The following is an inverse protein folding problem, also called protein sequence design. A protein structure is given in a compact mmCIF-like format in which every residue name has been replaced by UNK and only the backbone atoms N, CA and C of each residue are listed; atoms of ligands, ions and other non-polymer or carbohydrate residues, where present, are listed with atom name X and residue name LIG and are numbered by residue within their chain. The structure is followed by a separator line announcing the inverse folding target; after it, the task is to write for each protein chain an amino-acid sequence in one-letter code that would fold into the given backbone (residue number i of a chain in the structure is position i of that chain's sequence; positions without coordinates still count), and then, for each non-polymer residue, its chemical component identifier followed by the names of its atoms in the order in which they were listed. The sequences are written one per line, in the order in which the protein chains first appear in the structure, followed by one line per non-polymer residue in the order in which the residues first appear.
data_IF_471692073471
#
_entry.id   IF_471692073471
#
_cell.length_a   1.000
_cell.length_b   1.000
_cell.length_c   1.000
_cell.angle_alpha   90.00
_cell.angle_beta   90.00
_cell.angle_gamma   90.00
#
_symmetry.space_group_name_H-M   'P 1'
#
loop_
_entity.id
_entity.type
_entity.pdbx_description
1 polymer ?
#
# COMPACT_ATOMS: atom_id res chain seq x y z
N UNK A 1 4.11 -17.11 -1.16
CA UNK A 1 3.86 -15.69 -0.18
C UNK A 1 4.39 -15.26 -1.63
N UNK A 2 4.29 -14.03 -1.68
CA UNK A 2 4.69 -12.67 -2.95
C UNK A 2 6.12 -12.15 -2.12
N UNK A 3 6.52 -12.54 -1.26
CA UNK A 3 8.06 -11.92 -0.73
C UNK A 3 8.78 -11.53 -1.36
N UNK A 4 8.81 -10.03 -1.17
CA UNK A 4 9.89 -9.31 -1.52
C UNK A 4 11.38 -9.14 -1.07
N UNK A 5 12.34 -10.05 -1.77
CA UNK A 5 13.21 -10.05 -0.81
C UNK A 5 14.45 -8.79 -0.72
N UNK A 6 15.32 -9.18 0.40
CA UNK A 6 15.89 -7.74 0.63
C UNK A 6 16.92 -7.55 -0.78
N UNK A 7 17.59 -8.51 -1.77
CA UNK A 7 18.16 -8.04 -3.43
C UNK A 7 16.92 -7.08 -3.99
N UNK A 8 16.10 -7.29 -3.67
CA UNK A 8 14.92 -6.74 -4.71
C UNK A 8 14.77 -4.89 -4.21
N UNK A 9 15.17 -4.81 -3.15
CA UNK A 9 14.75 -3.50 -2.07
C UNK A 9 16.24 -2.62 -2.60
N UNK A 10 16.99 -3.47 -2.34
CA UNK A 10 18.87 -3.09 -3.18
C UNK A 10 18.99 -2.62 -4.58
N UNK A 11 17.93 -3.54 -5.22
CA UNK A 11 17.94 -3.12 -6.41
C UNK A 11 17.26 -2.03 -6.88
N UNK A 12 15.93 -1.81 -6.39
CA UNK A 12 14.96 -0.92 -6.26
C UNK A 12 15.72 0.85 -6.29
N UNK A 13 16.55 0.59 -5.01
CA UNK A 13 17.51 1.62 -4.28
C UNK A 13 18.14 2.18 -5.30
N UNK A 14 19.17 1.17 -5.75
CA UNK A 14 20.29 1.42 -7.29
C UNK A 14 19.27 1.51 -8.22
N UNK A 15 19.07 1.48 -8.85
CA UNK A 15 17.87 2.04 -9.92
C UNK A 15 17.49 3.48 -9.80
N UNK A 16 17.81 4.24 -8.45
CA UNK A 16 17.30 5.56 -8.69
C UNK A 16 18.31 6.19 -8.09
N UNK A 17 19.58 5.57 -7.62
CA UNK A 17 20.83 5.85 -7.35
C UNK A 17 20.99 6.64 -5.76
N UNK A 18 20.18 5.93 -5.00
CA UNK A 18 20.04 6.30 -3.68
C UNK A 18 21.26 5.78 -2.85
N UNK A 19 21.80 6.63 -1.96
CA UNK A 19 22.42 5.76 -0.42
C UNK A 19 21.16 4.96 0.11
N UNK A 20 21.73 3.95 0.58
CA UNK A 20 20.39 2.90 1.89
C UNK A 20 20.35 4.29 3.29
N UNK A 21 20.93 5.38 3.66
CA UNK A 21 20.62 6.45 4.74
C UNK A 21 19.20 7.19 4.09
N UNK A 22 19.84 7.43 2.27
CA UNK A 22 18.41 8.25 1.78
C UNK A 22 16.72 7.10 2.06
N UNK A 23 17.15 6.23 1.35
CA UNK A 23 16.17 5.23 1.25
C UNK A 23 15.60 5.07 2.98
N UNK A 24 16.58 5.17 3.70
CA UNK A 24 15.71 4.89 5.84
C UNK A 24 14.97 6.09 5.64
N UNK A 25 15.58 7.14 5.12
CA UNK A 25 14.88 8.64 5.42
C UNK A 25 13.21 8.34 4.69
N UNK A 26 13.11 8.02 3.41
CA UNK A 26 12.26 7.88 3.02
C UNK A 26 10.96 7.02 3.50
N UNK A 27 11.20 5.82 4.17
CA UNK A 27 10.73 4.88 4.81
C UNK A 27 10.24 4.83 6.27
N UNK A 28 11.05 6.24 7.00
CA UNK A 28 10.56 6.97 8.31
C UNK A 28 11.48 5.75 9.08
N UNK A 29 12.92 5.25 9.23
CA UNK A 29 13.54 4.49 9.90
C UNK A 29 15.14 4.58 9.85
N UNK A 30 15.37 3.63 10.95
CA UNK A 30 17.22 4.15 11.16
C UNK A 30 17.53 3.06 9.42
N UNK A 31 18.76 3.68 9.39
CA UNK A 31 19.83 3.02 8.48
C UNK A 31 20.06 1.89 8.58
N UNK A 32 20.56 1.46 9.52
CA UNK A 32 20.62 0.02 10.16
C UNK A 32 19.52 -0.73 10.05
N UNK A 33 18.41 -0.14 10.23
CA UNK A 33 16.73 -1.12 9.88
C UNK A 33 16.33 -1.17 8.55
N UNK A 34 16.95 -0.53 7.56
CA UNK A 34 17.33 -0.89 6.00
C UNK A 34 18.06 -1.24 5.40
N UNK A 35 19.34 -1.44 5.70
CA UNK A 35 20.33 -1.99 5.59
C UNK A 35 20.07 -4.08 5.86
N UNK A 36 19.49 -3.59 7.35
CA UNK A 36 19.03 -5.04 7.79
C UNK A 36 17.93 -5.75 7.05
N UNK A 37 17.35 -4.83 6.19
CA UNK A 37 16.02 -5.77 5.12
C UNK A 37 16.68 -5.94 3.53
N UNK A 38 17.59 -5.12 3.87
CA UNK A 38 18.51 -5.75 1.96
C UNK A 38 19.29 -6.50 1.81
N UNK A 39 19.63 -7.02 3.71
CA UNK A 39 20.69 -8.74 3.77
C UNK A 39 19.12 -10.01 4.08
N UNK A 40 18.04 -9.35 4.11
CA UNK A 40 16.74 -10.23 4.50
C UNK A 40 16.51 -10.17 6.13
N UNK A 41 17.04 -9.50 6.84
CA UNK A 41 16.80 -9.82 8.54
C UNK A 41 15.68 -8.58 8.31
N UNK A 42 14.48 -9.53 8.34
CA UNK A 42 13.41 -9.11 8.60
C UNK A 42 12.58 -8.13 7.47
N UNK A 43 11.43 -7.36 7.33
CA UNK A 43 10.62 -7.02 5.94
C UNK A 43 10.06 -5.83 6.65
N UNK A 44 10.00 -4.60 5.47
CA UNK A 44 9.15 -3.51 5.53
C UNK A 44 7.58 -3.79 5.42
N UNK A 45 7.52 -3.28 6.47
CA UNK A 45 5.44 -3.09 6.51
C UNK A 45 5.14 -2.42 5.19
N UNK A 46 4.04 -2.57 4.85
CA UNK A 46 2.66 -2.25 3.65
C UNK A 46 3.18 -0.82 3.45
N UNK A 47 3.01 -0.10 4.25
CA UNK A 47 3.31 1.43 4.47
C UNK A 47 4.61 1.85 4.23
N UNK A 48 5.71 1.76 4.76
CA UNK A 48 7.36 1.49 4.28
C UNK A 48 7.69 0.92 2.75
N UNK A 49 6.77 0.34 2.81
CA UNK A 49 7.15 -0.65 0.70
C UNK A 49 6.78 0.34 -0.08
N UNK A 50 5.09 0.93 0.13
CA UNK A 50 4.65 2.14 -0.68
C UNK A 50 5.53 3.30 -0.81
N UNK A 51 5.93 4.07 0.34
CA UNK A 51 7.34 5.04 0.59
C UNK A 51 8.38 4.88 0.03
N UNK A 52 8.87 3.31 -0.11
CA UNK A 52 10.10 3.01 -0.83
C UNK A 52 9.99 2.68 -2.34
N UNK A 53 8.63 2.20 -2.82
CA UNK A 53 8.24 2.31 -4.54
C UNK A 53 7.83 3.58 -4.79
N UNK A 54 7.32 5.26 -3.89
CA UNK A 54 6.97 6.06 -4.49
C UNK A 54 8.79 6.57 -4.32
N UNK A 55 9.62 6.42 -3.79
CA UNK A 55 10.62 6.88 -3.83
C UNK A 55 11.45 6.15 -5.47
N UNK A 56 11.48 4.99 -5.15
CA UNK A 56 11.90 4.29 -6.54
C UNK A 56 11.05 4.27 -7.65
N UNK A 57 10.73 5.36 -7.93
CA UNK A 57 9.19 5.73 -9.06
C UNK A 57 8.18 4.76 -9.66
N UNK A 58 8.02 3.38 -8.95
CA UNK A 58 7.21 2.26 -9.26
C UNK A 58 6.02 2.89 -9.39
N UNK A 59 5.46 2.65 -10.95
CA UNK A 59 3.96 2.74 -10.77
C UNK A 59 2.97 1.91 -10.38
N UNK A 60 1.77 2.31 -9.76
CA UNK A 60 0.33 1.71 -9.43
C UNK A 60 -0.05 1.66 -10.34
N UNK A 61 -0.43 2.43 -11.20
CA UNK A 61 -1.08 2.63 -12.33
C UNK A 61 -1.89 1.14 -12.48
N UNK A 62 -1.01 0.10 -12.68
CA UNK A 62 -1.88 -0.93 -12.89
C UNK A 62 -2.58 -1.85 -12.28
N UNK A 63 -1.70 -1.58 -11.09
CA UNK A 63 -2.65 -2.16 -9.76
C UNK A 63 -4.24 -0.93 -9.73
N UNK A 64 -3.95 0.21 -9.82
CA UNK A 64 -5.45 1.22 -9.76
C UNK A 64 -6.61 0.92 -10.46
N UNK A 65 -6.20 0.52 -12.17
CA UNK A 65 -6.67 0.03 -12.93
C UNK A 65 -7.40 -1.27 -12.60
N UNK A 66 -6.65 -2.56 -12.04
CA UNK A 66 -7.45 -3.72 -11.54
C UNK A 66 -8.72 -3.27 -10.60
N UNK A 67 -8.12 -2.07 -9.76
CA UNK A 67 -9.47 -1.57 -8.65
C UNK A 67 -10.77 -1.17 -9.53
N UNK A 68 -9.72 -0.18 -10.32
CA UNK A 68 -11.60 0.73 -10.92
C UNK A 68 -12.14 -0.52 -11.80
N UNK A 69 -11.56 -1.76 -12.57
CA UNK A 69 -12.31 -2.25 -13.63
C UNK A 69 -13.05 -3.36 -12.20
N UNK A 70 -12.75 -3.83 -11.33
CA UNK A 70 -13.43 -4.46 -10.01
C UNK A 70 -14.71 -3.54 -9.93
N UNK A 71 -14.19 -2.36 -9.55
CA UNK A 71 -15.41 -1.40 -9.08
C UNK A 71 -16.39 -1.74 -10.07
N UNK A 72 -16.59 -1.17 -11.41
CA UNK A 72 -17.60 -1.18 -12.60
C UNK A 72 -17.87 -2.54 -12.50
N UNK A 73 -17.49 -3.53 -12.39
CA UNK A 73 -17.71 -5.01 -12.51
C UNK A 73 -19.05 -5.00 -10.92
N UNK A 74 -18.91 -3.87 -10.10
CA UNK A 74 -20.12 -4.38 -8.82
C UNK A 74 -20.91 -3.08 -9.03
N UNK A 75 -20.45 -2.32 -9.90
CA UNK A 75 -21.59 -1.20 -9.72
C UNK A 75 -22.75 -1.13 -11.29
N UNK A 76 -22.33 -2.10 -12.14
CA UNK A 76 -23.44 -2.53 -12.97
C UNK A 76 -24.29 -3.53 -12.02
N UNK A 77 -24.65 -4.16 -10.86
CA UNK A 77 -24.91 -4.86 -10.66
C UNK A 77 -26.00 -4.47 -9.68
N UNK A 78 -26.06 -3.26 -9.26
CA UNK A 78 -26.77 -2.11 -8.61
C UNK A 78 -27.69 -2.05 -9.22
N UNK A 79 -27.75 -1.36 -10.61
CA UNK A 79 -29.10 -0.77 -11.43
C UNK A 79 -30.29 -2.08 -12.06
N UNK A 80 -29.64 -3.45 -11.89
CA UNK A 80 -30.58 -4.21 -12.00
C UNK A 80 -31.27 -4.74 -10.27
N UNK A 81 -30.65 -4.31 -9.02
CA UNK A 81 -31.11 -4.73 -8.12
C UNK A 81 -32.11 -3.60 -7.50
N UNK A 82 -33.44 -3.82 -7.32
CA UNK A 82 -34.10 -2.47 -6.68
C UNK A 82 -33.31 -2.49 -5.25
N UNK A 83 -33.60 -0.94 -5.03
CA UNK A 83 -32.77 -0.53 -4.15
C UNK A 83 -33.44 -0.95 -2.04
N UNK A 84 -32.85 -1.86 -1.81
CA UNK A 84 -33.36 -2.01 -0.50
C UNK A 84 -33.29 -0.68 0.71
N UNK A 85 -34.42 -0.81 1.26
CA UNK A 85 -34.44 0.63 2.13
C UNK A 85 -33.86 0.58 3.07
N UNK A 86 -32.26 1.26 3.29
CA UNK A 86 -31.29 1.19 4.69
C UNK A 86 -32.27 1.41 5.87
N UNK A 87 -32.86 0.63 6.77
CA UNK A 87 -33.64 0.77 8.02
C UNK A 87 -32.70 1.91 8.65
N UNK A 88 -33.01 3.31 9.05
CA UNK A 88 -32.33 4.38 9.76
C UNK A 88 -32.86 3.44 11.16
N UNK A 89 -31.42 2.86 12.03
CA UNK A 89 -31.54 3.04 13.32
C UNK A 89 -31.72 4.45 13.60
N UNK A 90 -32.81 4.03 14.44
CA UNK A 90 -32.56 5.71 15.61
C UNK A 90 -32.01 5.43 16.65
N UNK A 91 -31.36 6.79 16.78
CA UNK A 91 -30.20 6.71 17.88
C UNK A 91 -31.10 7.40 19.29
N UNK A 92 -31.20 6.60 19.75
CA UNK A 92 -31.41 6.39 21.44
C UNK A 92 -30.74 7.72 22.05
N UNK A 93 -31.55 8.73 22.54
CA UNK A 93 -30.62 10.01 23.16
C UNK A 93 -30.55 9.19 24.12
N UNK A 94 -29.31 9.63 24.68
CA UNK A 94 -28.65 9.77 26.27
C UNK A 94 -29.26 11.25 26.90
N UNK A 95 -29.72 10.54 27.85
CA UNK A 95 -30.16 12.08 28.62
C UNK A 95 -29.66 11.92 30.06
N UNK A 96 -28.76 13.47 29.84
CA UNK A 96 -28.15 13.69 31.16
C UNK A 96 -29.46 14.58 31.82
#
# INVERSE_FOLDING_TARGET
MFDIMGEDLRNMRLSVGKTTKEMAKKAGVSRVTYENWETGVGEPRMNQFLDIGHACSLSLAPLFKQISTLRDQFNQRDENETPQKVRKRASKKFKT
#
